data_IF_621895073425
#
_entry.id   IF_621895073425
#
_cell.length_a   1.000
_cell.length_b   1.000
_cell.length_c   1.000
_cell.angle_alpha   90.00
_cell.angle_beta   90.00
_cell.angle_gamma   90.00
#
_symmetry.space_group_name_H-M   'P 1'
#
loop_
_entity.id
_entity.type
_entity.pdbx_description
1 polymer ?
#
# COMPACT_ATOMS: atom_id res chain seq x y z
N UNK A 1 -21.90 7.19 -15.62
CA UNK A 1 -22.54 7.85 -17.26
C UNK A 1 -21.37 6.18 -17.91
N UNK A 2 -22.28 5.40 -18.43
CA UNK A 2 -21.68 4.59 -19.55
C UNK A 2 -21.05 4.92 -20.58
N UNK A 3 -19.68 4.53 -20.50
CA UNK A 3 -19.45 4.55 -21.84
C UNK A 3 -18.84 3.43 -22.54
N UNK A 4 -19.86 2.47 -23.16
CA UNK A 4 -19.65 1.62 -23.77
C UNK A 4 -18.99 1.55 -24.97
N UNK A 5 -17.71 1.14 -25.19
CA UNK A 5 -16.87 1.32 -26.41
C UNK A 5 -17.32 0.34 -26.92
N UNK A 6 -18.12 -0.46 -28.06
CA UNK A 6 -18.05 -1.44 -28.54
C UNK A 6 -17.18 -1.23 -29.78
N UNK A 7 -15.94 -2.43 -29.85
CA UNK A 7 -15.38 -2.15 -31.09
C UNK A 7 -15.63 -3.35 -31.41
N UNK A 8 -16.62 -3.33 -32.42
CA UNK A 8 -16.92 -4.24 -33.59
C UNK A 8 -16.15 -4.86 -34.82
N UNK A 9 -15.00 -5.45 -34.41
CA UNK A 9 -14.21 -5.95 -35.89
C UNK A 9 -14.78 -6.69 -36.55
N UNK A 10 -15.79 -6.13 -37.27
CA UNK A 10 -16.86 -7.52 -38.29
C UNK A 10 -16.34 -6.71 -39.75
N UNK A 11 -15.21 -7.22 -39.90
CA UNK A 11 -15.02 -6.99 -41.29
C UNK A 11 -14.79 -8.50 -42.17
N UNK A 12 -16.68 -8.00 -42.34
CA UNK A 12 -17.08 -8.98 -43.76
C UNK A 12 -16.39 -8.15 -44.83
N UNK A 13 -15.47 -8.74 -45.76
CA UNK A 13 -15.21 -8.54 -46.92
C UNK A 13 -15.15 -9.16 -47.99
N UNK A 14 -16.20 -9.17 -48.93
CA UNK A 14 -16.48 -10.06 -50.09
C UNK A 14 -16.03 -10.05 -51.01
N UNK A 15 -15.04 -10.85 -50.84
CA UNK A 15 -13.88 -11.21 -51.87
C UNK A 15 -14.15 -11.04 -53.40
N UNK A 16 -14.55 -9.92 -54.09
CA UNK A 16 -14.67 -9.83 -56.07
C UNK A 16 -13.46 -9.98 -56.45
N UNK A 17 -12.41 -11.11 -56.42
CA UNK A 17 -11.28 -10.91 -57.25
C UNK A 17 -12.04 -11.39 -58.83
N UNK A 18 -11.81 -10.04 -59.26
CA UNK A 18 -12.30 -9.95 -60.84
C UNK A 18 -11.06 -10.79 -61.37
N UNK A 19 -10.97 -12.06 -61.22
CA UNK A 19 -10.26 -13.32 -62.73
C UNK A 19 -10.88 -12.58 -64.18
N UNK A 20 -9.96 -11.91 -65.15
CA UNK A 20 -10.63 -12.01 -66.30
C UNK A 20 -9.87 -13.08 -66.99
N UNK A 21 -9.77 -14.54 -67.89
CA UNK A 21 -8.87 -15.23 -67.92
C UNK A 21 -7.74 -14.55 -69.26
N UNK A 22 -6.69 -14.54 -69.12
CA UNK A 22 -5.95 -13.72 -70.06
C UNK A 22 -5.92 -15.27 -71.72
N UNK A 23 -7.30 -15.05 -72.15
CA UNK A 23 -6.61 -15.24 -73.47
C UNK A 23 -6.09 -14.61 -74.19
N UNK A 24 -4.56 -15.32 -74.95
CA UNK A 24 -3.81 -14.49 -75.41
C UNK A 24 -4.52 -14.59 -77.05
N UNK A 25 -4.89 -13.42 -77.56
CA UNK A 25 -4.69 -13.08 -78.92
C UNK A 25 -4.52 -11.38 -79.15
N UNK A 26 -3.31 -11.56 -80.08
CA UNK A 26 -2.82 -10.29 -80.79
C UNK A 26 -3.62 -9.10 -81.28
N UNK A 27 -4.77 -8.29 -80.97
CA UNK A 27 -5.49 -7.45 -81.69
C UNK A 27 -4.77 -6.27 -81.49
N UNK A 28 -4.10 -5.07 -82.35
CA UNK A 28 -3.60 -3.69 -81.65
C UNK A 28 -4.59 -3.03 -80.59
N UNK A 29 -4.49 -3.11 -79.63
CA UNK A 29 -5.34 -2.19 -78.61
C UNK A 29 -5.40 -0.76 -79.09
N UNK A 30 -6.25 -0.39 -78.91
CA UNK A 30 -6.52 1.20 -79.64
C UNK A 30 -5.73 2.15 -78.59
N UNK A 31 -5.24 3.51 -78.89
CA UNK A 31 -4.66 4.27 -77.81
C UNK A 31 -5.07 4.47 -76.85
N UNK A 32 -6.94 4.82 -76.92
CA UNK A 32 -7.95 4.60 -75.98
C UNK A 32 -8.11 3.75 -74.96
N UNK A 33 -8.21 2.47 -74.87
CA UNK A 33 -8.07 0.74 -74.39
C UNK A 33 -7.03 0.99 -73.89
N UNK A 34 -5.65 1.34 -74.31
CA UNK A 34 -4.12 1.38 -73.34
C UNK A 34 -4.47 2.55 -72.17
N UNK A 35 -5.28 3.78 -72.95
CA UNK A 35 -4.75 4.58 -71.69
C UNK A 35 -6.29 3.93 -70.19
N UNK A 36 -7.23 3.55 -70.94
CA UNK A 36 -8.15 3.20 -69.65
C UNK A 36 -7.31 2.03 -68.78
N UNK A 37 -6.93 0.89 -69.32
CA UNK A 37 -5.92 0.20 -68.87
C UNK A 37 -5.07 0.56 -67.62
N UNK A 38 -4.19 2.07 -68.16
CA UNK A 38 -3.55 2.47 -67.33
C UNK A 38 -3.97 2.76 -66.43
N UNK A 39 -5.30 4.11 -66.35
CA UNK A 39 -6.16 4.26 -65.24
C UNK A 39 -6.70 3.77 -64.36
N UNK A 40 -6.89 2.47 -64.84
CA UNK A 40 -7.60 1.15 -64.07
C UNK A 40 -5.79 0.70 -63.07
N UNK A 41 -5.48 0.29 -63.58
CA UNK A 41 -3.69 0.28 -62.93
C UNK A 41 -3.50 1.17 -62.09
N UNK A 42 -3.50 2.16 -62.00
CA UNK A 42 -3.21 3.51 -61.52
C UNK A 42 -4.23 3.54 -60.23
N UNK A 43 -5.71 3.04 -60.30
CA UNK A 43 -6.35 2.91 -59.40
C UNK A 43 -6.50 1.76 -58.95
N UNK A 44 -5.62 0.33 -58.84
CA UNK A 44 -5.14 -0.43 -58.51
C UNK A 44 -4.07 -0.15 -57.54
N UNK A 45 -3.22 0.38 -57.66
CA UNK A 45 -1.84 0.22 -57.12
C UNK A 45 -2.28 1.75 -55.97
N UNK A 46 -2.90 2.74 -56.25
CA UNK A 46 -3.10 3.28 -55.02
C UNK A 46 -4.29 2.11 -53.77
N UNK A 47 -5.34 2.45 -54.41
CA UNK A 47 -5.42 0.86 -53.04
C UNK A 47 -4.54 -0.24 -52.96
N UNK A 48 -3.91 -1.03 -53.29
CA UNK A 48 -2.72 -1.38 -52.81
C UNK A 48 -1.79 -0.54 -51.75
N UNK A 49 -1.23 0.61 -52.04
CA UNK A 49 -1.02 1.40 -51.83
C UNK A 49 -1.68 1.80 -50.12
N UNK A 50 -2.79 2.00 -50.55
CA UNK A 50 -3.99 1.89 -49.14
C UNK A 50 -3.65 0.79 -48.38
N UNK A 51 -4.12 -0.39 -48.65
CA UNK A 51 -4.02 -1.40 -48.13
C UNK A 51 -2.81 -1.64 -47.33
N UNK A 52 -1.63 -1.70 -48.18
CA UNK A 52 -0.08 -1.26 -47.32
C UNK A 52 -0.17 -0.79 -46.19
N UNK A 53 -0.64 0.85 -46.23
CA UNK A 53 -0.64 2.20 -44.99
C UNK A 53 -1.07 1.74 -44.10
N UNK A 54 -2.57 0.49 -43.97
CA UNK A 54 -3.30 -0.04 -43.32
C UNK A 54 -2.45 -1.28 -42.78
N UNK A 55 -2.06 -1.87 -43.21
CA UNK A 55 -1.31 -3.06 -42.83
C UNK A 55 -0.36 -2.83 -41.91
N UNK A 56 0.45 -1.50 -42.18
CA UNK A 56 1.67 -1.38 -41.28
C UNK A 56 1.13 -0.27 -40.43
N UNK A 57 -0.34 0.31 -40.50
CA UNK A 57 -0.53 1.35 -39.08
C UNK A 57 -0.73 -0.64 -38.00
N UNK A 58 -1.69 -1.21 -38.68
CA UNK A 58 -2.09 -2.53 -37.74
C UNK A 58 -0.85 -2.83 -37.03
N UNK A 59 -0.08 -2.98 -37.85
CA UNK A 59 1.65 -4.06 -37.09
C UNK A 59 2.17 -2.74 -36.45
N UNK A 60 1.55 -1.68 -36.24
CA UNK A 60 2.33 -0.53 -35.06
C UNK A 60 1.49 -0.98 -33.73
N UNK A 61 0.22 -0.69 -34.10
CA UNK A 61 -0.51 -1.12 -32.94
C UNK A 61 -0.70 -2.52 -32.42
N UNK A 62 0.02 -3.75 -33.03
CA UNK A 62 0.14 -4.92 -32.46
C UNK A 62 1.35 -4.79 -31.41
N UNK A 63 2.53 -4.08 -32.69
CA UNK A 63 3.92 -3.95 -32.09
C UNK A 63 4.05 -2.67 -30.50
N UNK A 64 3.21 -1.96 -30.58
CA UNK A 64 2.49 -1.83 -29.08
C UNK A 64 1.78 -2.41 -28.09
N UNK A 65 0.62 -2.80 -28.29
CA UNK A 65 0.04 -3.56 -27.56
C UNK A 65 0.84 -5.40 -27.03
N UNK A 66 1.99 -5.58 -27.98
CA UNK A 66 3.31 -6.48 -27.81
C UNK A 66 3.86 -5.78 -26.44
N UNK A 67 3.62 -4.98 -26.75
CA UNK A 67 4.89 -3.74 -25.53
C UNK A 67 4.34 -3.83 -24.34
N UNK A 68 3.24 -3.39 -24.20
CA UNK A 68 2.48 -3.03 -23.01
C UNK A 68 2.32 -4.88 -22.49
N UNK A 69 1.90 -5.62 -23.27
CA UNK A 69 1.70 -7.27 -22.39
C UNK A 69 2.83 -7.20 -22.10
N UNK A 70 4.00 -7.02 -22.74
CA UNK A 70 5.41 -7.28 -22.46
C UNK A 70 5.65 -7.19 -21.03
N UNK A 71 5.12 -5.99 -20.36
CA UNK A 71 4.75 -5.29 -18.88
C UNK A 71 4.52 -5.42 -18.27
N UNK A 72 2.81 -6.18 -18.45
CA UNK A 72 1.94 -7.43 -17.66
C UNK A 72 2.45 -8.57 -17.19
N UNK A 73 3.01 -8.92 -17.95
CA UNK A 73 3.36 -10.40 -18.08
C UNK A 73 5.17 -10.38 -17.11
N UNK A 74 5.47 -9.71 -16.90
CA UNK A 74 6.32 -9.49 -15.92
C UNK A 74 6.64 -10.20 -14.28
N UNK A 75 7.11 -11.46 -14.28
CA UNK A 75 7.12 -12.15 -12.54
C UNK A 75 7.88 -10.68 -12.21
N UNK A 76 7.14 -10.14 -10.91
CA UNK A 76 7.28 -8.66 -10.33
C UNK A 76 7.90 -9.52 -8.80
N UNK A 77 7.11 -10.32 -8.16
CA UNK A 77 7.24 -11.19 -7.27
C UNK A 77 8.05 -12.31 -7.18
N UNK A 78 8.94 -12.68 -6.20
CA UNK A 78 9.71 -13.61 -5.50
C UNK A 78 8.59 -14.41 -4.86
N UNK A 79 8.93 -15.70 -5.42
CA UNK A 79 8.07 -17.15 -5.27
C UNK A 79 8.70 -18.21 -4.46
N UNK A 80 8.17 -18.63 -3.39
CA UNK A 80 8.61 -19.82 -2.53
C UNK A 80 7.99 -20.88 -2.48
N UNK A 81 8.33 -21.69 -1.59
CA UNK A 81 7.45 -22.89 -1.15
C UNK A 81 6.73 -22.61 -0.22
N UNK A 82 5.10 -22.87 -0.55
CA UNK A 82 4.37 -22.25 0.60
C UNK A 82 3.51 -21.39 0.24
N UNK A 83 3.78 -20.92 -0.82
CA UNK A 83 3.09 -19.69 -1.61
C UNK A 83 2.49 -20.18 -3.08
N UNK A 84 1.04 -19.71 -2.57
CA UNK A 84 -0.46 -19.80 -3.78
C UNK A 84 -0.91 -18.54 -4.79
N UNK A 85 -1.33 -18.43 -5.75
CA UNK A 85 -1.61 -16.91 -6.17
C UNK A 85 -1.36 -17.51 -7.94
N UNK A 86 -1.76 -16.64 -8.84
CA UNK A 86 -1.85 -16.58 -10.33
C UNK A 86 -0.29 -16.28 -10.81
N UNK A 87 0.71 -16.52 -9.95
CA UNK A 87 2.33 -15.88 -10.31
C UNK A 87 2.48 -17.60 -10.20
N UNK A 88 2.06 -18.15 -9.04
CA UNK A 88 2.19 -19.47 -9.42
C UNK A 88 1.87 -20.35 -10.11
N UNK A 89 0.83 -20.28 -10.58
CA UNK A 89 0.04 -20.69 -11.88
C UNK A 89 0.87 -20.73 -13.53
N UNK A 90 1.35 -19.09 -13.39
CA UNK A 90 1.99 -18.92 -14.65
C UNK A 90 3.43 -19.54 -14.39
N UNK A 91 3.86 -19.57 -13.10
CA UNK A 91 5.25 -20.42 -12.96
C UNK A 91 5.26 -21.51 -13.55
N UNK A 92 3.93 -22.24 -13.45
CA UNK A 92 3.99 -23.86 -13.42
C UNK A 92 3.46 -24.16 -14.85
N UNK A 93 2.63 -23.32 -15.17
CA UNK A 93 2.34 -23.38 -16.55
C UNK A 93 4.30 -22.92 -17.59
N UNK A 94 4.84 -22.49 -17.34
CA UNK A 94 5.69 -22.24 -18.41
C UNK A 94 6.80 -23.33 -17.77
N UNK A 95 7.08 -23.96 -16.77
CA UNK A 95 7.88 -24.87 -16.35
C UNK A 95 7.12 -26.39 -16.69
N UNK A 96 6.22 -26.34 -17.19
CA UNK A 96 5.49 -27.68 -17.85
C UNK A 96 5.81 -27.43 -19.20
N UNK A 97 6.22 -26.31 -19.59
CA UNK A 97 6.87 -26.72 -21.43
C UNK A 97 7.57 -27.55 -22.00
N UNK A 98 8.53 -27.96 -20.49
CA UNK A 98 9.62 -28.48 -20.20
C UNK A 98 9.48 -29.69 -19.54
N UNK A 99 8.84 -31.59 -20.30
CA UNK A 99 9.02 -32.08 -19.66
C UNK A 99 9.86 -33.00 -18.53
N UNK A 100 11.07 -32.62 -18.99
CA UNK A 100 12.10 -33.10 -18.49
C UNK A 100 12.31 -32.19 -17.06
N UNK A 101 12.26 -30.75 -17.01
CA UNK A 101 12.31 -29.98 -15.54
C UNK A 101 10.69 -30.39 -14.76
N UNK A 102 9.56 -30.19 -15.26
CA UNK A 102 8.34 -30.55 -14.63
C UNK A 102 7.24 -31.36 -15.35
N UNK A 103 7.71 -33.08 -15.12
CA UNK A 103 7.44 -33.95 -15.84
C UNK A 103 6.25 -34.30 -15.14
N UNK A 104 5.52 -33.81 -13.70
CA UNK A 104 4.53 -33.85 -13.17
C UNK A 104 3.15 -32.68 -13.81
N UNK A 105 3.61 -31.64 -14.62
CA UNK A 105 3.04 -30.62 -15.21
C UNK A 105 1.78 -29.84 -14.29
N UNK A 106 1.63 -30.59 -13.34
CA UNK A 106 0.51 -29.73 -12.32
C UNK A 106 0.25 -28.19 -12.56
N UNK A 107 -0.92 -27.73 -12.70
CA UNK A 107 -0.77 -26.19 -12.63
C UNK A 107 -2.18 -26.22 -11.36
N UNK A 108 -1.90 -25.91 -10.10
CA UNK A 108 -2.69 -25.84 -9.24
C UNK A 108 -2.44 -24.82 -8.34
N UNK A 109 -1.76 -23.38 -8.58
CA UNK A 109 -1.34 -22.13 -8.21
C UNK A 109 -0.76 -22.45 -6.83
N UNK A 110 -0.36 -23.22 -6.46
CA UNK A 110 0.25 -23.98 -5.08
C UNK A 110 1.58 -24.24 -5.21
N UNK A 111 2.71 -23.36 -4.78
CA UNK A 111 3.96 -23.59 -4.79
C UNK A 111 4.55 -24.93 -3.86
N UNK A 112 3.91 -26.52 -4.64
CA UNK A 112 4.18 -27.31 -3.44
C UNK A 112 5.60 -27.70 -3.29
N UNK A 113 6.08 -28.97 -3.33
CA UNK A 113 7.28 -29.86 -3.42
C UNK A 113 7.64 -30.14 -4.68
N UNK A 114 6.84 -30.14 -5.64
CA UNK A 114 7.00 -30.71 -7.02
C UNK A 114 7.24 -29.16 -8.06
N UNK A 115 6.73 -28.10 -7.88
CA UNK A 115 7.09 -26.53 -8.26
C UNK A 115 8.47 -26.28 -7.63
N UNK A 116 8.58 -26.85 -6.08
CA UNK A 116 9.59 -26.58 -5.82
C UNK A 116 11.28 -26.84 -6.53
N UNK A 117 10.42 -28.21 -6.59
CA UNK A 117 11.66 -29.26 -7.49
C UNK A 117 11.47 -28.67 -8.70
N UNK A 118 11.12 -28.69 -9.56
CA UNK A 118 11.01 -28.36 -11.10
C UNK A 118 11.73 -26.89 -10.96
N UNK A 119 11.59 -26.16 -10.07
CA UNK A 119 12.22 -25.01 -10.04
C UNK A 119 13.83 -24.84 -9.65
N UNK A 120 13.95 -25.77 -8.79
CA UNK A 120 15.58 -26.60 -9.07
C UNK A 120 16.13 -27.23 -9.93
N UNK A 121 15.57 -28.14 -10.91
CA UNK A 121 16.03 -28.03 -11.83
C UNK A 121 16.08 -27.26 -13.09
N UNK A 122 15.16 -26.24 -13.23
CA UNK A 122 15.71 -24.99 -14.02
C UNK A 122 16.81 -24.67 -13.77
N UNK A 123 16.75 -24.05 -12.24
CA UNK A 123 17.94 -23.52 -12.15
C UNK A 123 18.92 -23.83 -12.36
N UNK A 124 19.27 -25.26 -11.96
CA UNK A 124 20.45 -26.50 -12.85
C UNK A 124 20.60 -26.28 -13.95
N UNK A 125 19.43 -26.20 -15.08
CA UNK A 125 19.78 -26.07 -16.10
C UNK A 125 20.18 -24.86 -16.50
N UNK A 126 19.40 -23.51 -16.12
CA UNK A 126 19.92 -22.17 -15.98
C UNK A 126 21.57 -21.69 -15.54
N UNK A 127 21.71 -22.92 -14.83
CA UNK A 127 23.25 -22.50 -13.95
C UNK A 127 23.36 -21.37 -13.12
N UNK A 128 21.90 -21.29 -12.16
CA UNK A 128 21.74 -20.72 -11.19
C UNK A 128 21.98 -21.58 -10.14
N UNK A 129 21.99 -20.78 -8.96
CA UNK A 129 22.21 -21.58 -7.50
C UNK A 129 20.97 -22.32 -7.56
N UNK A 130 21.18 -23.57 -6.93
CA UNK A 130 19.58 -24.31 -6.87
C UNK A 130 18.85 -24.52 -5.52
N UNK A 131 18.94 -22.91 -5.09
CA UNK A 131 17.86 -22.76 -3.86
C UNK A 131 16.33 -22.82 -3.90
N UNK A 132 15.82 -23.56 -4.73
CA UNK A 132 14.52 -23.70 -5.16
C UNK A 132 13.42 -22.77 -4.81
N UNK A 133 13.99 -21.84 -4.70
CA UNK A 133 12.84 -20.28 -4.34
C UNK A 133 12.85 -19.96 -6.00
N UNK A 134 12.57 -19.26 -6.45
CA UNK A 134 12.53 -17.88 -7.56
C UNK A 134 12.60 -16.33 -6.90
N UNK A 135 14.37 -16.71 -7.00
CA UNK A 135 14.41 -15.71 -6.52
C UNK A 135 15.09 -14.39 -7.57
N UNK A 136 15.71 -12.97 -7.27
CA UNK A 136 16.06 -12.12 -8.51
C UNK A 136 16.12 -12.49 -9.90
N UNK A 137 17.85 -13.56 -9.32
CA UNK A 137 18.30 -14.13 -10.83
C UNK A 137 17.37 -15.28 -11.39
N UNK A 138 16.71 -15.96 -10.78
CA UNK A 138 15.79 -16.73 -11.33
C UNK A 138 14.69 -16.22 -12.15
N UNK A 139 14.21 -15.27 -11.42
CA UNK A 139 12.97 -13.89 -11.89
C UNK A 139 13.71 -13.47 -13.38
N UNK A 140 15.10 -12.98 -13.53
CA UNK A 140 15.60 -12.56 -14.41
C UNK A 140 15.66 -13.32 -15.24
N UNK A 141 15.83 -14.62 -15.27
CA UNK A 141 16.51 -15.83 -16.41
C UNK A 141 14.51 -16.17 -16.92
N UNK A 142 13.94 -16.06 -15.63
CA UNK A 142 12.24 -16.85 -17.00
C UNK A 142 11.92 -15.23 -17.33
N UNK A 143 12.31 -14.70 -17.18
CA UNK A 143 11.62 -12.89 -17.71
C UNK A 143 12.88 -13.08 -19.19
N UNK A 144 13.62 -12.85 -19.00
CA UNK A 144 14.92 -13.49 -20.52
C UNK A 144 13.93 -14.19 -21.62
N UNK A 145 13.59 -15.72 -20.64
CA UNK A 145 13.19 -16.88 -21.59
C UNK A 145 11.77 -16.30 -22.32
N UNK A 146 11.03 -15.85 -21.41
CA UNK A 146 10.08 -15.16 -21.84
C UNK A 146 10.15 -13.72 -22.84
N UNK A 147 10.81 -13.58 -22.53
CA UNK A 147 11.34 -12.36 -23.83
C UNK A 147 11.85 -12.64 -25.07
N UNK A 148 12.65 -13.77 -24.76
CA UNK A 148 13.73 -14.48 -26.20
C UNK A 148 12.13 -15.45 -26.82
N UNK A 149 11.75 -16.12 -25.99
CA UNK A 149 10.41 -16.76 -26.56
C UNK A 149 9.76 -16.34 -27.67
N UNK A 150 9.74 -14.73 -27.73
CA UNK A 150 9.03 -14.18 -28.77
C UNK A 150 9.75 -13.58 -29.77
N UNK A 151 11.09 -14.12 -30.33
CA UNK A 151 12.07 -13.28 -31.03
C UNK A 151 12.87 -14.48 -32.22
N UNK A 152 12.77 -15.68 -31.55
CA UNK A 152 13.94 -16.44 -31.91
C UNK A 152 13.72 -18.01 -32.32
N UNK A 153 12.51 -18.02 -32.30
CA UNK A 153 11.71 -19.53 -32.68
C UNK A 153 10.34 -19.47 -33.10
N UNK A 154 9.91 -19.28 -34.29
CA UNK A 154 8.47 -19.12 -35.07
C UNK A 154 7.85 -20.21 -34.42
N UNK A 155 7.60 -20.36 -33.29
CA UNK A 155 6.81 -21.50 -32.68
C UNK A 155 6.15 -20.97 -31.59
N UNK A 156 5.23 -20.20 -31.55
CA UNK A 156 4.36 -19.76 -30.52
C UNK A 156 3.74 -21.28 -30.21
N UNK A 157 3.85 -21.34 -29.16
CA UNK A 157 3.27 -22.36 -29.04
C UNK A 157 1.27 -22.47 -29.14
N UNK A 158 1.03 -23.31 -29.47
CA UNK A 158 -0.33 -23.36 -29.83
C UNK A 158 -1.48 -23.78 -28.78
N UNK A 159 -1.59 -22.12 -28.40
CA UNK A 159 -2.13 -22.28 -27.21
C UNK A 159 -1.37 -20.84 -25.89
N UNK A 160 -0.93 -20.45 -25.92
CA UNK A 160 0.15 -19.23 -25.56
C UNK A 160 -0.87 -18.20 -25.37
N UNK A 161 -1.58 -17.83 -26.23
CA UNK A 161 -2.59 -16.65 -26.68
C UNK A 161 -4.17 -17.14 -26.82
N UNK A 162 -3.96 -18.41 -26.45
CA UNK A 162 -5.66 -18.99 -26.42
C UNK A 162 -5.73 -19.69 -24.96
N UNK A 163 -4.98 -19.49 -24.13
CA UNK A 163 -5.36 -20.03 -22.85
C UNK A 163 -6.21 -18.93 -21.88
N UNK A 164 -7.26 -19.90 -21.16
CA UNK A 164 -8.15 -18.74 -20.20
C UNK A 164 -8.02 -17.97 -19.63
N UNK A 165 -6.15 -18.01 -18.65
CA UNK A 165 -6.47 -16.83 -17.72
C UNK A 165 -5.88 -15.41 -18.85
N UNK A 166 -5.44 -15.57 -19.84
CA UNK A 166 -4.84 -14.45 -21.12
C UNK A 166 -5.76 -13.84 -21.44
N UNK A 167 -7.51 -14.96 -21.75
CA UNK A 167 -8.63 -14.25 -22.22
C UNK A 167 -9.38 -13.02 -21.56
N UNK A 168 -9.50 -13.90 -20.30
CA UNK A 168 -9.95 -13.04 -19.13
C UNK A 168 -9.04 -11.65 -18.84
N UNK A 169 -8.24 -11.32 -18.96
CA UNK A 169 -6.93 -10.33 -19.10
C UNK A 169 -6.81 -9.13 -19.84
N UNK A 170 -7.61 -9.92 -21.24
CA UNK A 170 -7.00 -8.91 -22.57
C UNK A 170 -8.37 -8.20 -23.14
N UNK A 171 -9.80 -9.03 -22.59
CA UNK A 171 -11.19 -8.28 -22.94
C UNK A 171 -11.18 -8.46 -24.70
N UNK A 172 -10.61 -9.32 -25.30
CA UNK A 172 -11.53 -9.31 -26.88
C UNK A 172 -10.11 -11.11 -27.26
N UNK A 173 -11.09 -11.46 -28.11
CA UNK A 173 -10.88 -12.78 -28.64
C UNK A 173 -10.35 -12.35 -30.30
N UNK A 174 -8.27 -12.83 -30.22
CA UNK A 174 -7.70 -12.72 -31.24
C UNK A 174 -8.17 -14.32 -32.50
N UNK A 175 -8.62 -13.72 -33.43
CA UNK A 175 -8.90 -13.97 -34.72
C UNK A 175 -7.62 -15.17 -34.68
N UNK A 176 -7.87 -16.18 -34.99
CA UNK A 176 -7.76 -17.70 -35.58
C UNK A 176 -6.55 -16.90 -36.74
N UNK A 177 -5.53 -17.25 -36.93
CA UNK A 177 -5.28 -16.49 -38.40
C UNK A 177 -5.24 -17.92 -39.42
N UNK A 178 -5.37 -17.00 -40.93
CA UNK A 178 -6.18 -18.16 -41.65
C UNK A 178 -4.51 -19.06 -41.85
N UNK A 179 -4.77 -20.37 -41.92
CA UNK A 179 -4.15 -21.14 -42.50
C UNK A 179 -3.88 -22.31 -41.55
N UNK A 180 -3.97 -22.26 -40.11
CA UNK A 180 -3.56 -22.67 -39.14
C UNK A 180 -4.63 -24.04 -38.56
N UNK A 181 -4.28 -25.21 -38.89
CA UNK A 181 -5.18 -25.96 -37.68
C UNK A 181 -4.93 -26.13 -36.03
N UNK A 182 -6.11 -26.13 -35.66
CA UNK A 182 -6.14 -25.99 -34.50
C UNK A 182 -5.91 -27.63 -33.62
N UNK A 183 -5.42 -28.07 -32.40
CA UNK A 183 -5.33 -29.58 -32.20
C UNK A 183 -6.56 -29.84 -31.86
N UNK A 184 -7.34 -30.79 -31.54
CA UNK A 184 -8.75 -31.58 -31.50
C UNK A 184 -8.98 -31.06 -30.52
N UNK A 185 -8.62 -31.14 -29.34
CA UNK A 185 -9.13 -30.58 -27.77
C UNK A 185 -9.30 -29.24 -28.02
N UNK A 186 -8.58 -28.41 -28.52
CA UNK A 186 -8.92 -26.57 -28.65
C UNK A 186 -10.26 -26.48 -29.67
N UNK A 187 -9.92 -27.47 -31.39
CA UNK A 187 -11.36 -27.35 -31.77
C UNK A 187 -12.49 -27.35 -31.03
N UNK A 188 -12.66 -28.62 -30.48
CA UNK A 188 -13.70 -28.54 -29.55
C UNK A 188 -14.54 -27.94 -28.93
N UNK A 189 -13.66 -26.77 -28.17
CA UNK A 189 -13.22 -26.13 -27.11
C UNK A 189 -14.60 -24.86 -27.84
N UNK A 190 -14.49 -24.68 -28.72
CA UNK A 190 -14.42 -23.52 -30.07
C UNK A 190 -15.75 -24.23 -30.57
N UNK A 191 -16.46 -24.89 -30.93
CA UNK A 191 -17.76 -25.29 -30.77
C UNK A 191 -18.90 -25.50 -29.98
N UNK A 192 -18.73 -25.64 -28.81
CA UNK A 192 -19.38 -25.55 -27.07
C UNK A 192 -19.22 -23.82 -27.00
N UNK A 193 -20.22 -22.95 -27.23
CA UNK A 193 -20.76 -22.02 -26.92
C UNK A 193 -21.14 -22.30 -25.54
N UNK A 194 -20.46 -22.77 -24.44
CA UNK A 194 -20.65 -22.26 -23.17
C UNK A 194 -21.18 -21.04 -22.93
N UNK A 195 -22.18 -20.67 -22.92
CA UNK A 195 -23.17 -19.70 -21.80
C UNK A 195 -22.15 -19.79 -20.67
N UNK A 196 -20.85 -19.14 -20.96
CA UNK A 196 -21.01 -18.54 -19.52
C UNK A 196 -21.31 -17.89 -19.01
N UNK A 197 -22.48 -18.07 -18.45
CA UNK A 197 -22.82 -16.98 -17.04
C UNK A 197 -21.79 -16.44 -16.17
N UNK A 198 -22.10 -15.57 -16.30
CA UNK A 198 -20.51 -14.81 -15.31
C UNK A 198 -21.41 -14.91 -14.07
N UNK A 199 -20.63 -16.20 -13.70
CA UNK A 199 -20.93 -16.71 -12.16
C UNK A 199 -20.60 -15.35 -11.41
N UNK A 200 -21.93 -14.57 -10.77
CA UNK A 200 -21.63 -13.51 -9.77
C UNK A 200 -20.30 -14.25 -8.79
N UNK A 201 -19.59 -13.20 -8.19
CA UNK A 201 -18.47 -13.38 -6.92
C UNK A 201 -19.55 -13.62 -5.93
N UNK A 202 -19.31 -14.54 -5.76
CA UNK A 202 -20.09 -15.49 -4.28
C UNK A 202 -19.14 -15.36 -2.63
N UNK A 203 -17.99 -15.29 -3.09
CA UNK A 203 -16.95 -15.42 -2.06
C UNK A 203 -16.20 -14.44 -1.32
N UNK A 204 -16.78 -14.43 0.06
CA UNK A 204 -16.31 -12.87 0.69
C UNK A 204 -15.28 -13.04 1.24
N UNK A 205 -14.48 -11.53 1.79
CA UNK A 205 -12.65 -11.99 2.09
C UNK A 205 -12.66 -12.60 3.40
N UNK A 206 -11.62 -12.94 3.43
CA UNK A 206 -10.70 -13.87 4.50
C UNK A 206 -10.21 -12.83 5.28
N UNK A 207 -10.59 -12.56 6.39
CA UNK A 207 -9.63 -11.73 7.43
C UNK A 207 -8.79 -12.79 7.96
N UNK A 208 -7.44 -11.77 7.91
CA UNK A 208 -6.34 -12.30 9.08
C UNK A 208 -5.16 -11.16 9.13
N UNK A 209 -4.26 -11.31 10.29
CA UNK A 209 -4.10 -10.54 10.80
C UNK A 209 -4.38 -9.26 11.75
N UNK A 210 -5.50 -9.90 12.40
CA UNK A 210 -6.44 -8.70 13.29
C UNK A 210 -5.13 -8.41 14.07
N UNK A 211 -5.48 -7.53 14.91
CA UNK A 211 -4.53 -6.86 15.75
C UNK A 211 -5.33 -5.47 16.03
N UNK A 212 -4.71 -5.10 17.43
CA UNK A 212 -4.56 -3.49 18.21
C UNK A 212 -3.35 -3.37 17.89
N UNK A 213 -3.19 -2.26 17.65
CA UNK A 213 -1.58 -1.02 18.08
C UNK A 213 -1.41 -0.44 18.19
N UNK A 214 -0.44 0.54 18.56
CA UNK A 214 -0.37 1.70 18.55
C UNK A 214 -1.24 2.18 19.94
N UNK A 215 -1.96 1.45 21.05
CA UNK A 215 -2.94 2.11 21.90
C UNK A 215 -2.15 2.91 22.92
N UNK A 216 -2.86 3.70 23.06
CA UNK A 216 -3.10 4.90 23.95
C UNK A 216 -3.53 4.76 24.95
N UNK A 217 -3.66 6.07 26.18
CA UNK A 217 -4.40 6.16 27.30
C UNK A 217 -5.87 6.31 26.41
N UNK A 218 -6.15 7.17 25.46
CA UNK A 218 -7.28 7.20 25.00
C UNK A 218 -7.97 6.78 23.45
N UNK A 219 -6.68 6.46 22.70
CA UNK A 219 -6.88 5.67 21.11
C UNK A 219 -6.41 4.25 21.25
N UNK A 220 -6.43 3.80 20.26
CA UNK A 220 -6.01 2.51 19.55
C UNK A 220 -6.12 2.81 18.03
N UNK A 221 -5.14 1.96 16.84
CA UNK A 221 -5.45 1.50 15.66
C UNK A 221 -5.73 0.44 15.58
N UNK A 222 -6.37 -0.23 14.64
CA UNK A 222 -7.20 -1.32 14.37
C UNK A 222 -6.64 -1.81 13.35
N UNK A 223 -5.82 -2.74 13.29
CA UNK A 223 -5.09 -3.48 11.62
C UNK A 223 -6.07 -5.04 11.33
N UNK A 224 -5.92 -5.02 9.86
CA UNK A 224 -6.20 -6.65 9.58
C UNK A 224 -5.36 -6.39 8.39
N UNK A 225 -5.36 -7.90 7.20
CA UNK A 225 -5.49 -7.60 5.70
C UNK A 225 -6.50 -8.74 5.71
N UNK A 226 -7.23 -8.83 3.99
CA UNK A 226 -7.71 -9.70 3.09
C UNK A 226 -7.28 -10.22 2.07
N UNK A 227 -8.02 -10.90 1.91
CA UNK A 227 -7.12 -11.86 0.57
C UNK A 227 -7.82 -10.87 -0.26
N UNK A 228 -8.95 -10.69 -0.74
CA UNK A 228 -9.31 -9.37 -1.87
C UNK A 228 -9.90 -8.04 -1.20
N UNK A 229 -9.64 -7.55 -2.12
CA UNK A 229 -10.04 -5.77 -1.77
C UNK A 229 -11.58 -5.52 -1.42
N UNK A 230 -11.49 -5.13 -0.20
CA UNK A 230 -12.79 -5.00 0.65
C UNK A 230 -12.78 -3.87 1.84
N UNK A 231 -13.92 -3.46 1.80
CA UNK A 231 -14.20 -2.21 3.04
C UNK A 231 -13.59 -2.81 4.33
N UNK A 232 -13.63 -1.32 5.01
CA UNK A 232 -13.17 -1.49 6.61
C UNK A 232 -14.42 -0.98 7.43
N UNK A 233 -15.19 -2.26 9.06
CA UNK A 233 -15.65 -1.59 9.31
C UNK A 233 -15.02 -2.41 10.63
N UNK A 234 -15.60 -1.41 11.77
CA UNK A 234 -14.92 -1.76 12.80
C UNK A 234 -15.87 -1.56 13.90
N UNK A 235 -16.59 -2.21 14.88
CA UNK A 235 -17.41 -2.43 16.15
C UNK A 235 -16.18 -2.30 17.45
N UNK A 236 -16.68 -1.68 18.52
CA UNK A 236 -15.95 -1.94 20.16
C UNK A 236 -17.08 -1.67 20.81
N UNK A 237 -16.85 -2.63 21.66
CA UNK A 237 -17.35 -2.01 23.38
C UNK A 237 -16.74 -2.09 24.60
N UNK A 238 -17.07 -1.76 25.86
CA UNK A 238 -16.64 -2.01 26.91
C UNK A 238 -16.95 -3.45 27.33
N UNK A 239 -18.16 -3.87 26.65
CA UNK A 239 -18.85 -5.11 27.25
C UNK A 239 -18.93 -6.51 25.93
N UNK A 240 -19.06 -7.31 26.13
CA UNK A 240 -18.87 -8.55 25.68
C UNK A 240 -20.34 -9.30 25.84
N UNK A 241 -20.81 -10.23 24.77
CA UNK A 241 -20.18 -9.68 23.17
C UNK A 241 -20.56 -8.44 22.75
N UNK A 242 -19.54 -8.16 21.68
CA UNK A 242 -19.79 -6.67 20.77
C UNK A 242 -21.00 -7.04 19.87
N UNK A 243 -22.16 -5.90 20.24
CA UNK A 243 -23.25 -5.85 18.90
C UNK A 243 -22.61 -5.49 17.97
N UNK A 244 -22.99 -6.02 17.15
CA UNK A 244 -22.79 -5.60 15.39
C UNK A 244 -24.29 -6.04 14.42
N UNK A 245 -25.07 -6.49 14.91
CA UNK A 245 -26.85 -6.01 14.79
C UNK A 245 -27.23 -5.01 14.97
N UNK A 246 -27.16 -4.03 16.07
CA UNK A 246 -28.18 -2.66 16.31
C UNK A 246 -27.80 -1.52 16.34
N UNK A 247 -26.11 -1.23 16.56
CA UNK A 247 -25.55 0.05 16.49
C UNK A 247 -25.01 -0.03 14.49
N UNK A 248 -24.86 1.35 14.60
CA UNK A 248 -23.48 1.60 12.92
C UNK A 248 -22.04 1.22 13.66
N UNK A 249 -21.15 0.72 12.77
CA UNK A 249 -19.88 0.47 13.15
C UNK A 249 -19.30 2.00 14.08
N UNK A 250 -18.50 2.06 14.82
CA UNK A 250 -17.95 2.65 15.44
C UNK A 250 -17.30 3.89 14.56
N UNK A 251 -15.96 2.90 13.79
CA UNK A 251 -15.14 3.79 12.24
C UNK A 251 -15.47 2.65 11.17
N UNK A 252 -15.68 3.06 10.26
CA UNK A 252 -15.50 2.57 8.63
C UNK A 252 -15.21 3.40 7.66
N UNK A 253 -14.38 2.84 6.43
CA UNK A 253 -13.69 3.02 5.33
C UNK A 253 -14.28 2.83 4.22
N UNK A 254 -15.05 3.16 3.14
CA UNK A 254 -15.35 2.84 2.22
C UNK A 254 -13.98 2.49 0.84
N UNK A 255 -13.18 2.83 1.32
CA UNK A 255 -12.37 2.47 0.22
C UNK A 255 -11.65 1.12 0.19
N UNK A 256 -12.06 0.29 -1.04
CA UNK A 256 -11.58 -1.20 -1.02
C UNK A 256 -10.22 -1.53 -1.14
N UNK A 257 -9.55 -1.98 -0.23
CA UNK A 257 -8.19 -2.01 -0.23
C UNK A 257 -7.92 -3.86 0.70
N UNK A 258 -6.51 -4.02 0.44
CA UNK A 258 -6.22 -5.55 1.08
C UNK A 258 -5.74 -5.11 2.50
N UNK A 259 -5.03 -4.07 3.23
CA UNK A 259 -4.37 -3.52 4.10
C UNK A 259 -5.59 -2.49 4.83
N UNK A 260 -6.15 -2.71 6.26
CA UNK A 260 -6.87 -2.19 6.71
C UNK A 260 -6.43 -1.32 8.13
N UNK A 261 -6.83 -0.42 8.08
CA UNK A 261 -6.46 0.52 9.48
C UNK A 261 -7.19 1.50 9.82
N UNK A 262 -7.98 1.37 10.82
CA UNK A 262 -8.83 2.49 11.46
C UNK A 262 -8.39 2.62 12.44
N UNK A 263 -8.36 4.03 12.82
CA UNK A 263 -8.50 4.50 14.51
C UNK A 263 -9.66 4.64 14.99
N UNK A 264 -9.47 4.39 16.51
CA UNK A 264 -10.95 4.78 17.48
C UNK A 264 -10.08 5.56 18.48
N UNK A 265 -10.73 7.19 18.44
CA UNK A 265 -10.08 7.86 19.75
C UNK A 265 -11.53 7.54 20.65
N UNK A 266 -11.01 8.43 21.87
CA UNK A 266 -12.24 8.99 22.93
C UNK A 266 -12.22 7.82 24.03
N UNK A 267 -12.00 6.85 23.89
CA UNK A 267 -11.45 5.62 25.19
C UNK A 267 -11.21 6.37 26.24
N UNK A 268 -11.52 5.42 26.87
CA UNK A 268 -11.62 5.80 28.20
C UNK A 268 -9.80 4.65 28.72
N UNK A 269 -9.10 5.56 29.60
CA UNK A 269 -7.89 5.01 30.37
C UNK A 269 -8.30 4.02 31.48
N UNK A 270 -7.24 2.79 31.01
CA UNK A 270 -7.34 1.37 31.84
C UNK A 270 -8.42 0.66 31.55
N UNK A 271 -9.17 0.79 30.48
CA UNK A 271 -10.21 0.27 30.08
C UNK A 271 -9.87 -0.83 28.83
N UNK A 272 -10.30 -2.03 29.44
CA UNK A 272 -10.23 -3.33 28.30
C UNK A 272 -11.76 -3.06 27.76
N UNK A 273 -12.04 -3.09 25.79
CA UNK A 273 -12.08 -2.79 25.14
C UNK A 273 -11.98 -3.88 24.48
N UNK A 274 -13.43 -4.36 23.85
CA UNK A 274 -13.77 -5.68 22.76
C UNK A 274 -14.26 -5.33 21.55
N UNK A 275 -13.75 -5.83 20.85
CA UNK A 275 -14.07 -5.31 19.46
C UNK A 275 -14.12 -6.11 18.20
N UNK A 276 -14.97 -6.00 16.97
CA UNK A 276 -15.33 -7.02 15.55
C UNK A 276 -15.19 -5.97 14.50
N UNK A 277 -14.40 -6.71 13.71
CA UNK A 277 -13.98 -6.21 12.23
C UNK A 277 -14.98 -6.94 11.54
N UNK A 278 -15.48 -5.96 10.48
CA UNK A 278 -16.31 -6.60 8.96
C UNK A 278 -15.73 -5.64 7.51
N UNK A 279 -15.46 -6.70 6.54
CA UNK A 279 -15.23 -6.36 5.47
C UNK A 279 -15.81 -7.18 4.73
N UNK A 280 -16.23 -5.80 3.18
CA UNK A 280 -17.37 -6.24 2.81
C UNK A 280 -16.45 -6.22 1.10
N UNK A 281 -16.92 -6.52 0.08
CA UNK A 281 -16.25 -6.55 -1.25
C UNK A 281 -16.84 -6.06 -1.80
N UNK A 282 -16.28 -5.74 -3.22
CA UNK A 282 -17.33 -5.04 -4.48
C UNK A 282 -18.50 -5.59 -4.70
N UNK A 283 -18.58 -6.87 -5.00
CA UNK A 283 -19.74 -7.49 -5.08
C UNK A 283 -20.58 -8.15 -3.90
N UNK A 284 -20.54 -6.96 -2.78
CA UNK A 284 -21.47 -7.24 -1.80
C UNK A 284 -21.23 -8.59 -0.71
N UNK A 285 -20.00 -9.32 -0.93
CA UNK A 285 -20.02 -10.65 -0.29
C UNK A 285 -19.67 -10.10 1.26
N UNK A 286 -19.68 -10.29 2.45
CA UNK A 286 -19.39 -10.03 3.95
C UNK A 286 -18.41 -11.00 4.66
N UNK A 287 -17.45 -10.53 5.05
CA UNK A 287 -17.10 -11.47 6.35
C UNK A 287 -16.98 -10.62 7.42
N UNK A 288 -17.07 -11.19 8.74
CA UNK A 288 -17.20 -10.60 10.38
C UNK A 288 -15.63 -11.41 10.66
N UNK A 289 -15.29 -10.59 11.74
CA UNK A 289 -14.26 -11.52 12.37
C UNK A 289 -14.87 -12.39 13.79
N UNK A 290 -14.22 -12.82 13.90
CA UNK A 290 -14.09 -13.44 15.71
C UNK A 290 -13.98 -11.94 17.01
N UNK A 291 -14.55 -12.28 18.34
CA UNK A 291 -14.01 -10.92 18.59
C UNK A 291 -12.74 -11.28 19.43
N UNK A 292 -11.87 -9.61 19.48
CA UNK A 292 -10.56 -9.36 20.22
C UNK A 292 -10.79 -8.47 20.98
N UNK A 293 -9.69 -8.37 21.76
CA UNK A 293 -10.07 -7.29 22.37
C UNK A 293 -8.41 -6.81 22.73
N UNK A 294 -8.51 -5.50 23.33
CA UNK A 294 -7.72 -4.57 23.93
C UNK A 294 -7.35 -3.64 25.17
N UNK A 295 -6.45 -3.47 25.57
CA UNK A 295 -6.93 -2.45 27.04
C UNK A 295 -5.70 -1.21 26.58
N UNK A 296 -6.64 -0.24 27.23
CA UNK A 296 -5.58 1.31 26.79
C UNK A 296 -4.96 1.22 27.82
N UNK A 297 -3.95 2.43 27.87
CA UNK A 297 -3.02 2.77 28.54
C UNK A 297 -3.66 3.51 29.85
N UNK A 298 -3.13 3.32 31.29
CA UNK A 298 -3.53 4.22 32.59
C UNK A 298 -3.30 5.47 32.25
N UNK A 299 -4.12 6.56 32.57
CA UNK A 299 -3.49 7.86 32.85
C UNK A 299 -2.50 8.22 33.73
N UNK A 300 -1.57 9.30 33.60
CA UNK A 300 -0.53 9.58 33.91
C UNK A 300 -0.96 10.36 35.11
N UNK A 301 -0.65 9.98 35.74
CA UNK A 301 -1.05 10.81 37.45
C UNK A 301 -0.11 11.34 38.24
N UNK A 302 1.35 11.12 38.21
CA UNK A 302 2.51 11.19 39.02
C UNK A 302 3.23 12.28 38.69
N UNK A 303 2.98 13.64 39.07
CA UNK A 303 3.78 14.87 39.50
C UNK A 303 5.20 14.94 39.61
N UNK A 304 6.06 15.78 38.87
CA UNK A 304 7.41 15.94 39.25
C UNK A 304 7.04 15.87 40.80
N UNK A 305 8.73 15.91 41.90
CA UNK A 305 8.40 16.11 42.98
C UNK A 305 8.83 17.47 43.24
N UNK A 306 8.34 18.53 44.11
CA UNK A 306 8.67 19.52 44.69
C UNK A 306 10.26 19.57 44.40
N UNK A 307 10.83 20.75 43.79
CA UNK A 307 12.32 21.64 44.07
C UNK A 307 12.34 21.78 45.70
N UNK A 308 13.35 21.57 46.34
CA UNK A 308 13.54 21.74 48.13
C UNK A 308 14.77 22.34 48.00
N UNK A 309 16.12 22.37 46.62
CA UNK A 309 17.11 23.21 46.89
C UNK A 309 16.86 24.51 46.12
N UNK A 310 16.05 25.26 45.62
CA UNK A 310 15.93 26.70 44.97
C UNK A 310 16.87 27.85 45.83
N UNK A 311 17.38 27.94 45.45
CA UNK A 311 18.63 29.24 45.81
C UNK A 311 19.03 30.47 44.91
N UNK A 312 18.65 31.71 46.08
CA UNK A 312 18.78 33.00 44.87
C UNK A 312 20.23 33.40 45.54
N UNK A 313 21.07 33.74 44.41
CA UNK A 313 22.33 33.99 44.10
C UNK A 313 22.67 35.45 43.47
N UNK A 314 23.97 35.87 43.48
CA UNK A 314 24.92 36.93 42.67
C UNK A 314 23.40 38.07 42.47
N UNK A 315 23.50 38.30 43.07
CA UNK A 315 22.15 39.82 43.11
C UNK A 315 23.51 40.88 42.72
N UNK A 316 22.46 41.49 41.66
CA UNK A 316 22.81 42.93 41.28
C UNK A 316 21.82 43.53 41.71
N UNK A 317 22.02 45.39 41.19
CA UNK A 317 21.08 46.41 41.54
C UNK A 317 19.70 45.77 40.93
N UNK A 318 19.63 45.00 39.82
CA UNK A 318 18.69 45.05 38.96
C UNK A 318 18.19 43.19 38.69
N UNK A 319 19.27 42.35 39.36
CA UNK A 319 19.42 40.90 38.89
C UNK A 319 19.41 40.54 40.11
N UNK A 320 18.80 38.96 40.29
CA UNK A 320 19.16 37.75 40.71
C UNK A 320 19.19 36.59 40.12
N UNK A 321 20.56 35.79 40.25
CA UNK A 321 20.72 34.10 39.85
C UNK A 321 19.63 33.39 40.79
N UNK A 322 19.01 32.30 40.14
CA UNK A 322 18.19 31.25 40.75
C UNK A 322 19.27 29.83 40.34
N UNK A 323 19.39 28.98 41.07
CA UNK A 323 19.92 27.53 40.55
C UNK A 323 18.91 26.68 41.75
N UNK A 324 19.10 25.36 40.99
CA UNK A 324 18.47 24.24 41.80
C UNK A 324 18.35 22.51 40.63
N UNK A 325 18.20 21.60 41.49
CA UNK A 325 17.96 20.47 41.00
C UNK A 325 17.10 20.25 39.92
N UNK A 326 16.96 19.86 39.21
CA UNK A 326 15.50 19.08 38.25
C UNK A 326 15.29 18.16 39.53
N UNK A 327 13.96 18.16 38.93
CA UNK A 327 13.31 17.03 39.15
C UNK A 327 12.94 16.10 38.22
N UNK A 328 12.29 14.95 38.17
CA UNK A 328 11.67 14.02 37.13
C UNK A 328 10.41 14.97 36.50
N UNK A 329 9.94 13.37 35.85
CA UNK A 329 8.59 13.52 35.40
C UNK A 329 8.08 13.11 35.88
N UNK A 330 8.15 11.87 36.69
CA UNK A 330 7.82 11.08 37.71
C UNK A 330 8.54 11.24 38.36
N UNK A 331 8.02 12.46 39.52
CA UNK A 331 9.05 12.48 40.89
C UNK A 331 11.04 13.01 40.71
N UNK A 332 11.24 11.82 40.71
CA UNK A 332 12.55 12.00 40.53
C UNK A 332 13.28 11.28 39.23
N UNK A 333 12.16 10.70 38.60
CA UNK A 333 12.55 10.01 37.20
C UNK A 333 12.39 10.60 36.06
N UNK A 334 13.11 10.57 34.88
CA UNK A 334 12.74 11.24 33.70
C UNK A 334 13.50 12.50 34.05
N UNK A 335 12.46 13.21 32.75
CA UNK A 335 12.77 14.67 32.68
C UNK A 335 11.48 15.28 32.74
N UNK A 336 11.63 16.41 33.61
CA UNK A 336 9.67 17.25 33.59
C UNK A 336 9.71 18.07 32.04
N UNK A 337 8.92 18.33 32.18
CA UNK A 337 8.56 19.27 30.49
C UNK A 337 8.54 20.73 30.63
N UNK A 338 8.19 21.37 32.25
CA UNK A 338 8.41 22.46 32.22
C UNK A 338 8.38 23.22 33.59
N UNK A 339 9.17 24.67 33.78
CA UNK A 339 8.99 25.29 34.73
C UNK A 339 7.74 26.44 34.74
N UNK A 340 7.03 26.54 35.98
CA UNK A 340 6.69 28.07 36.06
C UNK A 340 7.12 28.59 37.40
N UNK A 341 8.10 29.49 37.17
CA UNK A 341 8.99 30.19 38.32
C UNK A 341 8.59 31.10 38.01
N UNK A 342 8.20 31.77 39.43
CA UNK A 342 7.17 33.17 40.08
C UNK A 342 8.87 34.00 40.83
N UNK A 343 8.42 35.11 40.83
CA UNK A 343 8.79 36.59 41.94
C UNK A 343 8.13 37.27 42.34
N UNK A 344 8.24 37.51 43.84
CA UNK A 344 7.06 38.76 44.54
C UNK A 344 8.01 39.52 45.56
N UNK A 345 7.95 40.63 46.10
CA UNK A 345 7.82 41.45 47.06
C UNK A 345 7.36 40.78 48.29
N UNK A 346 6.42 40.11 48.30
CA UNK A 346 5.78 39.38 49.17
C UNK A 346 6.32 37.51 49.54
N UNK A 347 6.60 37.15 50.45
CA UNK A 347 6.57 35.77 50.40
C UNK A 347 5.66 35.16 49.36
N UNK A 348 5.99 33.83 48.89
CA UNK A 348 5.53 33.29 47.69
C UNK A 348 4.47 31.99 48.75
N UNK A 349 3.24 31.68 48.88
CA UNK A 349 2.81 30.53 49.04
C UNK A 349 1.64 29.91 47.78
N UNK A 350 1.49 28.75 48.50
CA UNK A 350 0.10 27.98 47.28
C UNK A 350 -0.89 28.67 47.03
N UNK A 351 -1.34 29.79 48.54
CA UNK A 351 -2.34 30.61 48.13
C UNK A 351 -2.46 31.78 47.84
N UNK A 352 -1.17 31.93 47.27
CA UNK A 352 -1.24 33.38 46.41
C UNK A 352 0.05 33.19 45.48
N UNK A 353 -0.01 31.96 44.61
CA UNK A 353 0.95 31.66 43.49
C UNK A 353 0.61 32.30 42.37
N UNK A 354 -0.76 32.43 42.17
CA UNK A 354 -1.04 32.76 41.11
C UNK A 354 -1.31 34.19 40.97
N UNK A 355 -1.15 35.22 42.00
CA UNK A 355 -0.43 36.56 42.31
C UNK A 355 0.83 36.99 42.36
N UNK A 356 1.56 36.23 42.89
CA UNK A 356 2.69 36.57 42.07
C UNK A 356 3.60 36.51 40.77
N UNK A 357 4.59 37.38 40.57
CA UNK A 357 5.01 37.70 38.89
C UNK A 357 5.51 36.01 37.83
N UNK A 358 5.03 36.05 37.27
CA UNK A 358 5.65 34.62 36.63
C UNK A 358 6.95 35.42 35.66
N UNK A 359 8.22 34.81 35.89
CA UNK A 359 9.79 35.16 35.42
C UNK A 359 9.00 34.78 33.79
N UNK A 360 10.32 34.81 32.90
CA UNK A 360 10.14 34.44 31.88
C UNK A 360 11.16 33.80 31.01
N UNK A 361 11.19 32.82 30.36
CA UNK A 361 12.64 32.67 29.78
C UNK A 361 13.41 31.22 30.62
N UNK A 362 12.14 30.79 31.33
CA UNK A 362 12.52 29.77 32.05
C UNK A 362 13.13 28.85 31.11
N UNK A 363 14.05 27.86 31.86
CA UNK A 363 14.71 26.58 31.08
C UNK A 363 13.94 25.63 30.62
N UNK A 364 14.37 24.54 29.40
CA UNK A 364 14.09 23.67 29.54
C UNK A 364 14.90 22.66 30.32
N UNK A 365 13.99 21.72 30.91
CA UNK A 365 14.17 21.27 31.94
C UNK A 365 15.12 20.21 31.70
N UNK A 366 16.29 19.82 32.31
CA UNK A 366 16.91 18.47 32.09
C UNK A 366 16.88 17.77 32.55
N UNK A 367 17.10 16.33 32.40
CA UNK A 367 17.23 15.15 33.35
C UNK A 367 17.34 15.22 34.69
N UNK A 368 16.46 14.73 35.29
CA UNK A 368 16.26 14.57 37.07
C UNK A 368 17.94 14.27 37.35
N UNK A 369 18.32 15.52 38.59
CA UNK A 369 19.01 15.09 39.45
C UNK A 369 20.78 16.19 38.68
N UNK A 370 19.87 16.92 37.16
CA UNK A 370 20.89 17.89 36.58
C UNK A 370 20.62 19.03 36.98
N UNK A 371 21.65 20.17 37.47
CA UNK A 371 22.15 21.44 37.94
C UNK A 371 21.47 22.45 37.14
N UNK A 372 20.33 23.44 37.44
CA UNK A 372 19.49 24.41 36.85
C UNK A 372 19.73 25.53 37.50
N UNK A 373 19.79 26.34 36.49
CA UNK A 373 19.76 28.10 36.64
C UNK A 373 19.44 28.65 35.55
N UNK A 374 18.99 30.02 36.50
CA UNK A 374 18.05 30.95 35.37
C UNK A 374 18.64 32.45 35.97
N UNK A 375 18.59 33.69 35.10
CA UNK A 375 18.81 34.65 35.85
C UNK A 375 17.35 35.74 35.73
N UNK A 376 16.72 36.23 36.66
CA UNK A 376 15.62 36.92 37.08
C UNK A 376 16.19 38.35 36.80
N UNK A 377 15.48 39.32 36.18
CA UNK A 377 15.93 40.66 35.45
C UNK A 377 15.41 41.47 35.48
N UNK A 378 15.78 42.79 35.99
CA UNK A 378 14.40 43.99 35.73
C UNK A 378 13.73 44.51 36.88
N UNK A 379 14.59 43.84 38.08
CA UNK A 379 14.10 44.39 39.42
C UNK A 379 14.72 45.35 40.41
N UNK A 380 13.98 45.78 41.04
CA UNK A 380 14.62 47.09 41.54
C UNK A 380 14.95 47.19 42.56
N UNK A 381 16.28 48.41 42.90
CA UNK A 381 17.61 48.36 43.94
C UNK A 381 16.77 48.22 45.41
N UNK A 382 17.77 47.74 46.48
CA UNK A 382 17.29 47.62 47.42
C UNK A 382 16.33 47.09 47.72
N UNK A 383 15.36 45.98 46.77
CA UNK A 383 14.09 45.47 47.34
C UNK A 383 14.60 43.62 47.11
N UNK A 384 13.97 43.31 48.62
CA UNK A 384 13.78 41.49 48.50
C UNK A 384 12.79 41.24 47.96
N UNK A 385 12.58 40.33 47.34
CA UNK A 385 12.06 39.62 46.17
C UNK A 385 12.63 38.02 46.98
N UNK A 386 11.54 37.22 47.04
CA UNK A 386 10.63 35.87 47.35
C UNK A 386 10.77 34.70 45.66
N UNK A 387 11.11 34.14 46.13
CA UNK A 387 10.86 33.31 44.48
C UNK A 387 10.80 31.72 44.63
N UNK A 388 9.89 31.40 44.14
CA UNK A 388 9.56 30.02 44.10
C UNK A 388 9.41 29.50 42.73
N UNK A 389 8.96 28.13 42.82
CA UNK A 389 8.68 27.27 41.30
C UNK A 389 7.83 26.26 41.74
N UNK A 390 6.89 25.63 39.98
CA UNK A 390 6.20 24.66 40.17
C UNK A 390 7.57 23.81 38.95
N UNK A 391 7.32 22.75 39.05
CA UNK A 391 7.29 22.09 37.58
C UNK A 391 6.74 20.84 36.96
N UNK A 392 6.31 20.71 35.33
CA UNK A 392 5.10 20.37 35.51
C UNK A 392 5.74 19.26 34.21
N UNK A 393 4.88 17.73 34.38
CA UNK A 393 5.69 16.29 33.18
C UNK A 393 4.66 17.00 32.10
N UNK A 394 4.34 16.06 30.83
CA UNK A 394 4.29 16.17 29.78
C UNK A 394 2.93 15.95 29.68
N UNK A 395 2.00 15.05 30.64
CA UNK A 395 0.47 15.19 31.53
C UNK A 395 0.06 16.29 32.30
N UNK A 396 -0.18 17.61 32.24
CA UNK A 396 0.79 18.67 33.23
C UNK A 396 0.40 18.46 34.41
N UNK A 397 1.14 17.64 35.06
CA UNK A 397 0.45 17.50 36.41
C UNK A 397 1.68 18.63 37.01
N UNK A 398 1.38 19.07 38.04
CA UNK A 398 2.06 19.93 38.78
C UNK A 398 2.96 19.13 40.21
N UNK A 399 3.94 20.26 40.21
CA UNK A 399 4.41 20.02 41.33
C UNK A 399 3.96 20.59 42.40
N UNK A 400 4.12 20.34 44.24
CA UNK A 400 3.81 21.30 44.93
C UNK A 400 5.19 22.24 44.92
N UNK A 401 4.58 23.40 45.47
CA UNK A 401 5.41 24.78 44.97
C UNK A 401 6.51 24.36 45.95
N UNK A 402 8.05 24.93 45.82
CA UNK A 402 8.85 24.51 45.79
C UNK A 402 9.90 25.04 46.94
N UNK A 403 10.95 24.88 48.03
CA UNK A 403 11.08 25.94 48.74
C UNK A 403 10.99 27.43 48.61
N UNK A 404 10.73 28.26 49.25
CA UNK A 404 10.78 29.90 49.11
C UNK A 404 12.04 30.71 49.44
N UNK A 405 13.37 30.50 48.67
CA UNK A 405 14.38 31.53 48.89
C UNK A 405 13.70 32.87 48.70
N UNK A 406 14.34 33.84 49.74
CA UNK A 406 14.73 35.36 49.60
C UNK A 406 15.83 35.59 49.10
N UNK A 407 15.91 36.98 48.74
CA UNK A 407 17.40 37.98 48.56
C UNK A 407 17.09 39.46 47.73
N UNK A 408 18.20 40.17 48.73
CA UNK A 408 17.61 41.79 48.06
C UNK A 408 18.87 41.88 47.24
N UNK A 409 17.84 42.41 46.41
CA UNK A 409 18.91 43.37 45.47
C UNK A 409 20.11 44.45 45.82
N UNK A 410 21.24 44.81 45.73
CA UNK A 410 22.09 45.39 45.84
C UNK A 410 21.86 47.12 45.85
N UNK A 411 22.51 47.90 46.59
CA UNK A 411 22.56 48.76 46.33
C UNK A 411 23.40 49.76 45.29
N UNK A 412 22.60 50.65 44.76
CA UNK A 412 23.43 51.63 43.53
C UNK A 412 24.91 51.89 44.20
#
# INVERSE_FOLDING_TARGET
MKKVIGIGIGILFILSIFVVPIVAEAKKASIAELQVLIEQLQQQIEELEAKIAEFQQSKAEVKEAGKEVKTTLRFIRQLQWGMTGEDVELLQEILKTDPEIYPEGLVTGYFGPLTYNAVKKFQRAAGIEQAGRVGPKTLSKINELLIEGVGSSGKVPPGLLIAPGIRKKLGYIPAVPSGQELPPGISKKLDEEEEEEEEEDVTPPLISGLSAIETTTNSTMITWVTDEEADSKVWHSESTPVDTEGPDPTVSDSELVLEHSLAIFDLVPDTTYYYVVSSTDDADNVTTSSESSFITLEEDTTAPVAVTDLSALNETTSSIDLSWTAPGDDGNTGTAASYDVRYSTSEITSDNWSSATQATEEPTPSVAGATESMTISGLSAETTYHFALKTSDEVPNESSLSNVPSLATSSE
#
